data_IF_376876271743
#
_entry.id   IF_376876271743
#
_cell.length_a   1.000
_cell.length_b   1.000
_cell.length_c   1.000
_cell.angle_alpha   90.00
_cell.angle_beta   90.00
_cell.angle_gamma   90.00
#
_symmetry.space_group_name_H-M   'P 1'
#
loop_
_entity.id
_entity.type
_entity.pdbx_description
1 polymer ?
#
# COMPACT_ATOMS: atom_id res chain seq x y z
N UNK A 1 -7.16 9.61 15.86
CA UNK A 1 -8.32 10.12 16.77
C UNK A 1 -7.43 11.57 17.95
N UNK A 2 -6.32 10.61 18.83
CA UNK A 2 -5.92 11.11 19.50
C UNK A 2 -5.19 12.44 19.62
N UNK A 3 -5.06 12.95 18.07
CA UNK A 3 -4.30 14.30 18.14
C UNK A 3 -3.17 14.38 18.41
N UNK A 4 -2.40 13.43 18.66
CA UNK A 4 -0.96 13.72 18.82
C UNK A 4 -0.14 13.11 17.87
N UNK A 5 0.50 14.23 17.49
CA UNK A 5 1.97 13.68 15.98
C UNK A 5 2.94 12.94 17.32
N UNK A 6 3.54 13.38 18.42
CA UNK A 6 5.06 12.69 18.77
C UNK A 6 3.96 11.07 18.87
N UNK A 7 2.85 10.53 19.24
CA UNK A 7 2.56 9.22 19.26
C UNK A 7 2.78 8.87 18.00
N UNK A 8 1.96 9.38 16.61
CA UNK A 8 1.92 9.34 15.62
C UNK A 8 2.99 8.58 15.03
N UNK A 9 3.58 9.39 14.96
CA UNK A 9 4.99 9.53 14.87
C UNK A 9 6.11 8.28 15.44
N UNK A 10 5.77 8.07 16.67
CA UNK A 10 6.09 6.41 17.43
C UNK A 10 5.62 5.26 16.77
N UNK A 11 4.58 5.66 16.16
CA UNK A 11 4.07 4.07 15.27
C UNK A 11 4.35 4.07 14.05
N UNK A 12 4.78 5.16 13.74
CA UNK A 12 5.30 5.19 11.95
C UNK A 12 7.15 4.83 11.99
N UNK A 13 7.97 4.70 13.32
CA UNK A 13 8.53 4.48 13.95
C UNK A 13 8.91 2.49 13.98
N UNK A 14 7.39 2.11 14.18
CA UNK A 14 7.64 1.26 15.03
C UNK A 14 7.25 0.13 13.44
N UNK A 15 6.01 0.84 12.23
CA UNK A 15 6.23 0.26 11.26
C UNK A 15 6.98 -0.11 10.27
N UNK A 16 7.65 1.46 10.24
CA UNK A 16 9.24 1.28 9.58
C UNK A 16 10.18 0.23 9.65
N UNK A 17 10.36 0.01 11.17
CA UNK A 17 11.27 -1.09 11.73
C UNK A 17 10.90 -2.72 11.14
N UNK A 18 9.35 -2.95 11.27
CA UNK A 18 9.21 -4.05 11.24
C UNK A 18 8.95 -4.21 9.96
N UNK A 19 8.45 -3.08 8.92
CA UNK A 19 8.86 -3.59 7.06
C UNK A 19 9.91 -3.90 6.76
N UNK A 20 11.08 -3.17 6.82
CA UNK A 20 12.31 -3.67 7.28
C UNK A 20 12.27 -5.19 7.51
N UNK A 21 12.12 -5.47 8.58
CA UNK A 21 11.85 -7.54 8.95
C UNK A 21 11.44 -8.14 7.85
N UNK A 22 10.13 -7.37 7.79
CA UNK A 22 9.01 -8.02 6.78
C UNK A 22 10.18 -8.18 5.25
N UNK A 23 10.01 -7.13 4.55
CA UNK A 23 10.83 -7.39 3.67
C UNK A 23 12.16 -8.17 3.52
N UNK A 24 12.59 -8.47 4.20
CA UNK A 24 14.01 -9.73 4.65
C UNK A 24 13.52 -11.32 4.61
N UNK A 25 11.93 -11.63 4.55
CA UNK A 25 11.70 -12.88 4.49
C UNK A 25 11.09 -12.87 2.93
N UNK A 26 10.79 -12.23 2.19
CA UNK A 26 10.20 -12.56 1.02
C UNK A 26 10.97 -12.74 0.29
N UNK A 27 10.70 -13.27 -0.79
CA UNK A 27 11.15 -13.97 -1.68
C UNK A 27 10.79 -13.51 -3.12
N UNK A 28 11.32 -13.89 -4.31
CA UNK A 28 10.86 -13.83 -5.67
C UNK A 28 9.92 -13.78 -6.16
N UNK A 29 8.83 -14.51 -5.78
CA UNK A 29 7.67 -14.81 -5.78
C UNK A 29 6.46 -14.17 -4.99
N UNK A 30 6.96 -13.12 -3.94
CA UNK A 30 5.78 -12.50 -3.07
C UNK A 30 5.71 -10.85 -3.80
N UNK A 31 4.53 -10.17 -3.28
CA UNK A 31 4.34 -9.00 -4.06
C UNK A 31 3.92 -8.57 -2.41
N UNK A 32 4.52 -7.42 -1.79
CA UNK A 32 4.12 -6.91 -0.76
C UNK A 32 3.30 -5.39 -1.28
N UNK A 33 2.42 -5.03 -1.04
CA UNK A 33 1.30 -3.89 -0.99
C UNK A 33 1.76 -3.30 0.49
N UNK A 34 1.41 -2.15 0.64
CA UNK A 34 1.21 -1.09 1.73
C UNK A 34 0.57 0.31 1.02
N UNK A 35 -0.53 0.33 2.05
CA UNK A 35 -1.41 1.23 1.84
C UNK A 35 -2.19 2.07 2.72
N UNK A 36 -2.52 3.10 2.88
CA UNK A 36 -3.48 3.88 4.07
C UNK A 36 -5.11 3.47 3.13
N UNK A 37 -6.15 3.97 4.44
CA UNK A 37 -7.54 3.78 3.55
C UNK A 37 -8.14 5.28 3.55
N UNK A 38 -7.49 6.07 4.72
CA UNK A 38 -7.88 7.80 4.89
C UNK A 38 -6.73 8.49 5.43
N UNK A 39 -6.85 9.60 5.64
CA UNK A 39 -6.01 10.74 6.39
C UNK A 39 -6.65 10.53 7.88
N UNK A 40 -6.19 11.15 8.44
CA UNK A 40 -6.68 11.10 10.03
C UNK A 40 -4.93 12.64 10.93
N UNK A 41 -5.03 13.90 10.29
CA UNK A 41 -4.19 14.59 10.66
C UNK A 41 -4.10 15.11 11.70
N UNK A 42 -3.56 14.44 12.83
CA UNK A 42 -3.23 14.89 14.21
C UNK A 42 -2.70 16.16 14.64
N UNK A 43 -3.13 17.26 13.58
CA UNK A 43 -2.66 18.35 13.96
C UNK A 43 -3.78 18.98 13.29
N UNK A 44 -4.71 19.27 12.65
CA UNK A 44 -5.76 19.62 12.22
C UNK A 44 -7.09 20.51 12.77
N UNK A 45 -7.11 20.11 14.06
CA UNK A 45 -7.68 20.69 14.98
C UNK A 45 -9.25 19.99 15.48
N UNK A 46 -9.19 18.79 14.48
CA UNK A 46 -10.55 17.88 15.30
C UNK A 46 -9.80 16.57 15.34
N UNK A 47 -10.86 15.78 15.70
CA UNK A 47 -10.23 14.15 15.76
C UNK A 47 -11.26 13.19 14.93
N UNK A 48 -11.99 14.06 13.92
CA UNK A 48 -12.26 13.14 12.53
C UNK A 48 -11.42 13.43 11.57
N UNK A 49 -11.56 12.15 10.84
CA UNK A 49 -10.88 11.40 9.69
C UNK A 49 -10.61 13.23 8.75
N UNK A 50 -9.78 12.87 7.93
CA UNK A 50 -9.21 13.84 7.04
C UNK A 50 -9.55 13.48 5.74
N UNK A 51 -10.08 13.94 4.81
CA UNK A 51 -9.80 13.54 3.54
C UNK A 51 -8.87 13.86 2.19
N UNK A 52 -7.74 12.69 2.54
CA UNK A 52 -6.34 12.57 1.54
C UNK A 52 -6.29 11.53 0.95
N UNK A 53 -5.38 11.91 0.12
CA UNK A 53 -4.70 10.97 -0.60
C UNK A 53 -4.25 9.96 0.11
N UNK A 54 -4.21 8.69 -0.12
CA UNK A 54 -3.46 7.84 0.81
C UNK A 54 -2.22 6.67 0.04
N UNK A 55 -0.81 6.90 0.87
CA UNK A 55 0.21 6.30 -0.09
C UNK A 55 -0.07 4.91 -0.54
N UNK A 56 0.49 4.35 -1.97
CA UNK A 56 0.69 3.45 -2.36
C UNK A 56 2.07 2.81 -2.43
N UNK A 57 2.63 2.19 -1.79
CA UNK A 57 4.27 1.47 -2.26
C UNK A 57 3.57 0.03 -2.63
N UNK A 58 4.26 -0.45 -3.30
CA UNK A 58 4.17 -1.73 -3.84
C UNK A 58 5.57 -2.25 -3.94
N UNK A 59 6.26 -3.50 -3.62
CA UNK A 59 7.29 -4.08 -3.85
C UNK A 59 7.15 -5.52 -3.68
N UNK A 60 8.34 -5.81 -4.92
CA UNK A 60 8.58 -7.37 -5.26
C UNK A 60 10.12 -7.25 -5.63
N UNK A 61 10.99 -8.14 -5.11
CA UNK A 61 12.11 -8.92 -5.25
C UNK A 61 12.93 -8.56 -6.32
N UNK A 62 14.02 -8.33 -6.65
CA UNK A 62 14.69 -8.05 -7.88
C UNK A 62 14.14 -7.07 -9.16
N UNK A 63 13.20 -6.56 -8.47
CA UNK A 63 12.79 -5.18 -9.38
C UNK A 63 12.86 -4.01 -8.90
N UNK A 64 13.29 -2.57 -10.30
CA UNK A 64 13.55 -1.48 -10.06
C UNK A 64 12.06 -0.39 -9.75
N UNK A 65 12.51 0.88 -8.82
CA UNK A 65 11.86 0.92 -8.49
C UNK A 65 11.35 1.86 -9.30
N UNK A 66 9.68 2.05 -10.17
CA UNK A 66 9.03 3.25 -10.52
C UNK A 66 8.10 4.12 -10.45
N UNK A 67 7.15 5.12 -10.79
CA UNK A 67 6.44 5.94 -10.68
C UNK A 67 4.99 5.11 -11.03
N UNK A 68 4.47 4.55 -10.28
CA UNK A 68 3.25 4.25 -11.13
C UNK A 68 1.73 4.95 -11.34
N UNK A 69 2.37 6.27 -10.70
CA UNK A 69 1.18 7.55 -10.59
C UNK A 69 0.45 7.39 -9.80
N UNK A 70 -1.00 8.09 -9.98
CA UNK A 70 -1.91 8.24 -8.88
C UNK A 70 -3.02 7.75 -9.25
N UNK A 71 -3.45 6.77 -8.49
CA UNK A 71 -4.42 5.71 -8.64
C UNK A 71 -5.94 6.38 -8.74
N UNK A 72 -7.08 5.89 -9.50
CA UNK A 72 -8.30 6.94 -9.77
C UNK A 72 -8.63 6.37 -8.36
N UNK A 73 -9.03 4.96 -7.96
CA UNK A 73 -9.73 4.43 -6.31
C UNK A 73 -8.77 3.83 -5.79
N UNK A 74 -9.07 3.49 -4.83
CA UNK A 74 -8.34 2.23 -4.09
C UNK A 74 -9.20 0.52 -3.89
N UNK A 75 -9.68 0.91 -5.09
CA UNK A 75 -10.46 -0.57 -6.05
C UNK A 75 -9.76 -0.49 -6.92
N UNK A 76 -8.10 -0.41 -7.24
CA UNK A 76 -7.40 -0.23 -7.99
C UNK A 76 -6.63 -1.78 -7.24
N UNK A 77 -6.22 -1.63 -6.01
CA UNK A 77 -5.36 -2.65 -5.54
C UNK A 77 -6.48 -3.98 -5.24
N UNK A 78 -7.57 -3.99 -5.42
CA UNK A 78 -8.12 -5.21 -5.39
C UNK A 78 -8.24 -5.79 -6.43
N UNK A 79 -8.24 -4.63 -7.87
CA UNK A 79 -8.38 -5.08 -9.51
C UNK A 79 -6.96 -6.00 -9.58
N UNK A 80 -6.05 -5.21 -8.78
CA UNK A 80 -4.46 -5.59 -9.58
C UNK A 80 -4.47 -7.29 -8.48
N UNK A 81 -5.30 -7.55 -6.57
CA UNK A 81 -4.72 -8.77 -6.20
C UNK A 81 -5.38 -9.76 -7.34
N UNK A 82 -6.65 -9.41 -8.02
CA UNK A 82 -7.74 -10.15 -8.87
C UNK A 82 -7.11 -10.87 -9.94
N UNK A 83 -6.38 -9.71 -10.56
CA UNK A 83 -5.57 -10.27 -11.83
C UNK A 83 -4.33 -10.88 -11.43
N UNK A 84 -3.40 -10.59 -10.53
CA UNK A 84 -2.22 -11.39 -9.65
C UNK A 84 -2.41 -13.02 -9.20
N UNK A 85 -3.63 -13.27 -8.91
CA UNK A 85 -4.05 -14.76 -7.94
C UNK A 85 -5.04 -14.58 -9.75
N UNK A 86 -4.90 -14.52 -10.66
CA UNK A 86 -6.29 -15.21 -12.08
C UNK A 86 -7.49 -15.16 -11.68
N UNK A 87 -7.82 -14.19 -10.32
CA UNK A 87 -9.44 -14.77 -9.56
C UNK A 87 -10.31 -13.61 -10.51
N UNK A 88 -12.10 -13.86 -10.27
CA UNK A 88 -12.62 -13.29 -11.24
C UNK A 88 -12.96 -11.71 -10.73
N UNK A 89 -12.65 -10.35 -11.82
CA UNK A 89 -12.01 -9.09 -11.61
C UNK A 89 -13.28 -8.55 -10.75
N UNK A 90 -13.32 -7.56 -9.86
CA UNK A 90 -14.27 -7.05 -9.26
C UNK A 90 -15.14 -5.60 -10.04
N UNK A 91 -15.74 -5.35 -9.52
CA UNK A 91 -16.83 -4.32 -10.43
C UNK A 91 -16.17 -3.00 -10.74
N UNK A 92 -15.18 -2.33 -9.77
CA UNK A 92 -14.72 -0.77 -9.91
C UNK A 92 -13.03 -1.38 -9.87
N UNK A 93 -12.18 -0.53 -10.34
CA UNK A 93 -10.69 -0.65 -10.39
C UNK A 93 -9.66 -0.97 -11.62
N UNK A 94 -8.97 -0.08 -12.07
CA UNK A 94 -8.21 -0.67 -12.74
C UNK A 94 -6.41 -0.94 -12.14
N UNK A 95 -6.51 -2.93 -12.69
CA UNK A 95 -5.02 -3.12 -12.27
C UNK A 95 -4.12 -2.98 -12.78
N UNK A 96 -2.70 -2.61 -11.60
CA UNK A 96 -1.70 -1.94 -12.32
C UNK A 96 -0.94 -3.39 -12.04
N UNK A 97 -1.43 -4.68 -11.92
CA UNK A 97 -0.63 -5.66 -11.41
C UNK A 97 0.93 -5.84 -12.78
N UNK A 98 0.59 -5.48 -13.88
CA UNK A 98 0.99 -5.85 -15.30
C UNK A 98 2.89 -4.87 -14.82
N UNK A 99 2.90 -4.05 -13.83
CA UNK A 99 4.17 -3.66 -13.22
C UNK A 99 4.88 -4.54 -12.84
N UNK A 100 4.60 -5.89 -12.12
CA UNK A 100 5.12 -6.85 -11.50
C UNK A 100 5.88 -7.74 -12.33
N UNK A 101 6.21 -9.30 -12.39
CA UNK A 101 6.94 -10.14 -12.74
C UNK A 101 6.25 -11.18 -11.85
N UNK A 102 4.70 -11.88 -12.55
CA UNK A 102 4.74 -13.08 -12.12
C UNK A 102 5.56 -14.85 -12.30
N UNK A 103 5.84 -15.05 -11.33
CA UNK A 103 6.65 -16.23 -11.64
C UNK A 103 5.78 -17.07 -11.87
N UNK A 104 5.85 -18.37 -12.76
CA UNK A 104 5.40 -19.78 -13.41
C UNK A 104 5.54 -20.71 -11.65
N UNK A 105 4.27 -20.78 -10.99
CA UNK A 105 4.45 -22.00 -10.10
C UNK A 105 3.96 -23.77 -11.13
#
# INVERSE_FOLDING_TARGET
HSMNSKWYKEILEIADRNLSEIIELLDDQDLLIVMADHGNDPEIGHNHHTREYVPLLAYQKGTSGINIGTRKTMSDVGASVCDWFESQRPQNGDSFAGYFIKKDV
#
